data_IF_446144315929
#
_entry.id   IF_446144315929
#
_cell.length_a   1.000
_cell.length_b   1.000
_cell.length_c   1.000
_cell.angle_alpha   90.00
_cell.angle_beta   90.00
_cell.angle_gamma   90.00
#
_symmetry.space_group_name_H-M   'P 1'
#
loop_
_entity.id
_entity.type
_entity.pdbx_description
1 polymer ?
#
# COMPACT_ATOMS: atom_id res chain seq x y z
N UNK A 1 -65.80 -7.63 30.34
CA UNK A 1 -65.24 -8.31 29.33
C UNK A 1 -63.37 -9.04 29.92
N UNK A 2 -63.80 -9.74 30.79
CA UNK A 2 -61.74 -10.15 31.10
C UNK A 2 -62.38 -11.75 30.57
N UNK A 3 -61.21 -12.34 30.22
CA UNK A 3 -60.30 -12.98 31.03
C UNK A 3 -58.99 -13.00 30.32
N UNK A 4 -58.36 -12.83 31.29
CA UNK A 4 -56.30 -12.99 31.77
C UNK A 4 -55.95 -14.57 31.57
N UNK A 5 -55.38 -15.12 30.71
CA UNK A 5 -54.47 -15.80 30.84
C UNK A 5 -53.31 -16.23 30.12
N UNK A 6 -51.71 -16.33 30.79
CA UNK A 6 -51.17 -16.93 31.37
C UNK A 6 -49.84 -17.25 31.42
N UNK A 7 -49.19 -17.02 32.00
CA UNK A 7 -47.78 -17.73 32.75
C UNK A 7 -46.89 -17.61 31.62
N UNK A 8 -45.05 -17.76 31.93
CA UNK A 8 -44.56 -16.69 33.11
C UNK A 8 -43.40 -16.24 32.51
N UNK A 9 -42.72 -15.68 33.13
CA UNK A 9 -41.43 -15.47 33.89
C UNK A 9 -40.17 -16.65 32.86
N UNK A 10 -38.96 -16.10 32.97
CA UNK A 10 -38.00 -15.98 33.23
C UNK A 10 -36.63 -15.04 32.74
N UNK A 11 -36.12 -14.19 33.85
CA UNK A 11 -35.23 -13.14 33.25
C UNK A 11 -34.15 -13.83 32.95
N UNK A 12 -33.08 -13.14 32.63
CA UNK A 12 -31.46 -13.35 32.04
C UNK A 12 -30.94 -11.36 31.86
N UNK A 13 -30.73 -11.35 32.50
CA UNK A 13 -29.05 -10.13 32.46
C UNK A 13 -28.28 -10.64 31.90
N UNK A 14 -27.64 -9.90 30.40
CA UNK A 14 -26.74 -10.29 30.43
C UNK A 14 -26.22 -9.09 29.69
N UNK A 15 -24.72 -9.04 30.52
CA UNK A 15 -23.85 -7.95 30.35
C UNK A 15 -23.30 -6.99 29.12
N UNK A 16 -23.05 -6.23 28.53
CA UNK A 16 -22.66 -5.47 27.54
C UNK A 16 -21.70 -6.08 26.87
N UNK A 17 -21.78 -7.11 25.20
CA UNK A 17 -20.91 -7.16 24.70
C UNK A 17 -20.77 -6.12 23.60
N UNK A 18 -19.90 -5.66 23.23
CA UNK A 18 -19.02 -4.33 22.49
C UNK A 18 -18.69 -5.74 21.52
N UNK A 19 -19.67 -5.67 20.17
CA UNK A 19 -19.27 -6.46 19.36
C UNK A 19 -18.35 -5.92 18.15
N UNK A 20 -17.05 -6.50 17.92
CA UNK A 20 -16.24 -6.34 17.25
C UNK A 20 -16.97 -5.98 15.99
N UNK A 21 -16.73 -5.31 15.00
CA UNK A 21 -16.86 -4.87 13.52
C UNK A 21 -16.28 -5.88 12.75
N UNK A 22 -16.85 -7.52 12.15
CA UNK A 22 -15.66 -8.17 11.45
C UNK A 22 -16.01 -7.21 10.33
N UNK A 23 -14.79 -6.38 9.84
CA UNK A 23 -14.54 -6.02 8.47
C UNK A 23 -14.22 -7.26 7.37
N UNK A 24 -15.20 -8.09 7.17
CA UNK A 24 -15.37 -9.00 6.39
C UNK A 24 -15.01 -7.81 4.87
N UNK A 25 -13.72 -8.64 5.20
CA UNK A 25 -12.79 -8.39 3.55
C UNK A 25 -13.24 -8.45 2.38
N UNK A 26 -14.31 -7.71 1.82
CA UNK A 26 -14.77 -7.36 0.47
C UNK A 26 -12.62 -7.68 -0.41
N UNK A 27 -12.46 -8.85 -0.44
CA UNK A 27 -11.56 -8.72 -1.91
C UNK A 27 -12.49 -8.17 -3.57
N UNK A 28 -12.14 -7.03 -3.51
CA UNK A 28 -12.57 -6.35 -4.96
C UNK A 28 -11.88 -7.61 -6.20
N UNK A 29 -12.19 -7.92 -7.30
CA UNK A 29 -11.69 -8.32 -8.07
C UNK A 29 -10.08 -7.48 -8.56
N UNK A 30 -9.02 -7.71 -8.65
CA UNK A 30 -8.26 -7.42 -9.19
C UNK A 30 -8.46 -7.17 -10.61
N UNK A 31 -8.71 -5.70 -10.80
CA UNK A 31 -9.26 -5.62 -12.33
C UNK A 31 -7.36 -5.59 -12.91
N UNK A 32 -7.26 -5.91 -14.20
CA UNK A 32 -5.99 -6.39 -14.77
C UNK A 32 -5.31 -4.91 -15.14
N UNK A 33 -4.43 -4.62 -14.43
CA UNK A 33 -3.55 -3.51 -14.82
C UNK A 33 -3.18 -3.36 -16.36
N UNK A 34 -3.93 -2.39 -17.15
CA UNK A 34 -3.75 -2.19 -18.62
C UNK A 34 -2.44 -1.05 -18.98
N UNK A 35 -2.03 -1.23 -20.02
CA UNK A 35 -0.89 0.19 -20.55
C UNK A 35 -2.04 1.11 -20.99
N UNK A 36 -1.71 2.05 -20.37
CA UNK A 36 -3.14 3.78 -20.20
C UNK A 36 -2.23 4.09 -21.27
N UNK A 37 -1.22 3.80 -21.70
CA UNK A 37 -0.99 4.32 -23.37
C UNK A 37 -0.98 3.75 -24.30
N UNK A 38 -1.32 2.82 -24.31
CA UNK A 38 -2.11 2.09 -25.49
C UNK A 38 -3.49 2.68 -26.26
N UNK A 39 -4.27 3.01 -25.69
CA UNK A 39 -5.66 3.87 -25.81
C UNK A 39 -5.26 5.36 -26.49
N UNK A 40 -4.31 6.14 -25.93
CA UNK A 40 -3.76 7.27 -26.31
C UNK A 40 -2.96 6.99 -27.78
N UNK A 41 -2.55 5.77 -28.07
CA UNK A 41 -1.98 5.71 -29.41
C UNK A 41 -2.66 5.24 -29.89
N UNK A 42 -3.83 4.75 -29.49
CA UNK A 42 -5.21 4.54 -31.01
C UNK A 42 -5.75 5.65 -30.99
N UNK A 43 -6.13 6.18 -29.84
CA UNK A 43 -6.38 7.54 -29.80
C UNK A 43 -5.93 8.52 -31.02
N UNK A 44 -4.31 8.56 -30.49
CA UNK A 44 -3.74 8.95 -32.18
C UNK A 44 -3.98 8.85 -33.32
N UNK A 45 -4.26 7.12 -34.04
CA UNK A 45 -4.25 6.74 -34.95
C UNK A 45 -5.14 7.39 -35.91
N UNK A 46 -6.82 7.22 -34.25
CA UNK A 46 -7.87 7.42 -34.74
C UNK A 46 -8.19 8.93 -34.94
N UNK A 47 -8.01 9.68 -34.03
CA UNK A 47 -8.53 10.91 -34.09
C UNK A 47 -7.14 12.21 -33.99
N UNK A 48 -6.30 12.00 -33.92
CA UNK A 48 -4.88 12.53 -33.84
C UNK A 48 -4.63 13.29 -32.44
N UNK A 49 -5.58 12.50 -31.48
CA UNK A 49 -5.23 12.07 -30.25
C UNK A 49 -6.94 13.52 -29.39
N UNK A 50 -7.05 14.09 -30.46
CA UNK A 50 -8.39 14.65 -29.84
C UNK A 50 -9.55 13.82 -29.19
N UNK A 51 -9.54 13.77 -28.09
CA UNK A 51 -10.66 13.26 -26.86
C UNK A 51 -11.91 13.75 -27.58
N UNK A 52 -12.51 15.26 -27.94
CA UNK A 52 -13.79 16.44 -27.88
C UNK A 52 -13.95 15.88 -29.26
N UNK A 53 -13.22 15.17 -30.23
CA UNK A 53 -13.15 15.49 -31.68
C UNK A 53 -15.02 14.87 -31.94
N UNK A 54 -15.56 15.83 -32.68
CA UNK A 54 -17.12 15.58 -33.86
C UNK A 54 -16.48 16.47 -34.71
N UNK A 55 -16.51 15.85 -36.01
CA UNK A 55 -16.14 16.39 -37.88
C UNK A 55 -17.47 15.54 -38.34
N UNK A 56 -18.54 15.47 -37.56
CA UNK A 56 -19.89 15.24 -38.42
C UNK A 56 -20.30 13.98 -39.39
N UNK A 57 -18.56 13.00 -39.27
CA UNK A 57 -18.34 11.76 -40.14
C UNK A 57 -19.34 10.59 -39.48
N UNK A 58 -20.18 10.43 -38.81
CA UNK A 58 -20.68 9.14 -37.58
C UNK A 58 -19.68 9.18 -36.84
N UNK A 59 -18.78 9.24 -36.60
CA UNK A 59 -18.03 9.23 -35.06
C UNK A 59 -17.64 9.82 -33.99
N UNK A 60 -17.47 9.54 -32.84
CA UNK A 60 -17.37 10.72 -32.06
C UNK A 60 -16.21 10.28 -30.68
N UNK A 61 -15.55 11.58 -30.67
CA UNK A 61 -14.55 11.14 -29.49
C UNK A 61 -13.11 10.48 -29.62
N UNK A 62 -11.94 10.32 -29.21
CA UNK A 62 -11.02 10.17 -29.72
C UNK A 62 -10.24 8.88 -29.66
N UNK A 63 -11.63 8.12 -29.37
CA UNK A 63 -11.32 6.12 -29.95
C UNK A 63 -12.34 6.33 -31.39
N UNK A 64 -13.23 7.40 -31.93
CA UNK A 64 -13.86 7.09 -33.26
C UNK A 64 -14.95 6.61 -32.72
N UNK A 65 -15.75 6.20 -31.62
CA UNK A 65 -17.27 5.66 -31.60
C UNK A 65 -17.70 5.64 -32.50
N UNK A 66 -18.49 4.82 -32.78
CA UNK A 66 -19.84 4.77 -33.74
C UNK A 66 -20.95 4.88 -32.58
N UNK A 67 -22.16 5.64 -32.39
CA UNK A 67 -22.98 5.44 -31.83
C UNK A 67 -23.84 4.02 -31.24
N UNK A 68 -23.83 3.53 -32.19
CA UNK A 68 -24.58 2.49 -31.77
C UNK A 68 -23.72 1.31 -31.26
N UNK A 69 -22.29 1.39 -31.26
CA UNK A 69 -21.56 0.54 -30.44
C UNK A 69 -21.48 1.49 -29.22
N UNK A 70 -21.59 2.28 -28.87
CA UNK A 70 -21.04 3.06 -27.79
C UNK A 70 -22.64 2.86 -27.07
N UNK A 71 -23.50 2.94 -27.26
CA UNK A 71 -24.89 2.23 -26.73
C UNK A 71 -24.61 0.61 -26.34
N UNK A 72 -24.18 0.16 -27.40
CA UNK A 72 -23.84 -1.51 -27.30
C UNK A 72 -23.00 -1.95 -25.85
N UNK A 73 -22.38 -1.12 -25.40
CA UNK A 73 -21.38 -1.28 -24.16
C UNK A 73 -21.79 -0.36 -23.24
N UNK A 74 -23.06 0.03 -23.19
CA UNK A 74 -23.56 0.71 -22.47
C UNK A 74 -23.22 2.10 -21.51
N UNK A 75 -22.25 2.73 -22.27
CA UNK A 75 -21.40 3.90 -22.42
C UNK A 75 -22.27 4.67 -22.42
N UNK A 76 -23.72 4.91 -22.65
CA UNK A 76 -24.77 5.88 -22.44
C UNK A 76 -25.40 6.74 -21.30
N UNK A 77 -25.07 5.45 -20.31
CA UNK A 77 -25.03 6.37 -18.85
C UNK A 77 -23.94 7.06 -18.26
N UNK A 78 -22.69 7.64 -18.65
CA UNK A 78 -21.77 8.58 -18.74
C UNK A 78 -22.12 9.98 -19.65
N UNK A 79 -22.10 9.50 -20.91
CA UNK A 79 -22.56 10.62 -21.92
C UNK A 79 -23.71 9.91 -23.22
N UNK A 80 -24.55 11.24 -24.24
CA UNK A 80 -25.36 10.59 -24.61
C UNK A 80 -24.12 9.92 -26.40
N UNK A 81 -23.09 10.58 -25.92
CA UNK A 81 -22.35 10.30 -27.45
C UNK A 81 -20.93 10.39 -26.47
N UNK A 82 -19.87 9.85 -27.73
CA UNK A 82 -18.18 9.80 -26.80
C UNK A 82 -17.58 11.23 -27.01
N UNK A 83 -18.22 11.60 -27.53
CA UNK A 83 -17.20 13.29 -27.79
C UNK A 83 -17.92 14.12 -26.57
N UNK A 84 -18.75 13.97 -25.88
CA UNK A 84 -19.12 14.53 -24.75
C UNK A 84 -18.81 13.65 -23.32
N UNK A 85 -18.01 12.98 -23.66
CA UNK A 85 -17.89 11.75 -22.30
C UNK A 85 -16.50 12.21 -22.02
N UNK A 86 -16.07 11.92 -20.86
CA UNK A 86 -14.53 12.44 -20.28
C UNK A 86 -13.52 11.18 -21.42
N UNK A 87 -11.69 11.31 -21.34
CA UNK A 87 -11.14 10.71 -21.52
C UNK A 87 -11.21 9.02 -21.03
N UNK A 88 -11.64 9.47 -19.45
CA UNK A 88 -11.49 8.22 -18.81
C UNK A 88 -13.08 6.89 -19.24
N UNK A 89 -13.92 7.70 -19.45
CA UNK A 89 -15.00 7.47 -19.83
C UNK A 89 -15.34 6.70 -21.08
N UNK A 90 -14.13 7.36 -22.12
CA UNK A 90 -13.93 6.86 -23.35
C UNK A 90 -13.07 5.45 -23.71
N UNK A 91 -12.63 5.43 -22.72
CA UNK A 91 -10.88 4.32 -22.33
C UNK A 91 -11.78 2.92 -21.76
N UNK A 92 -13.27 3.59 -20.46
CA UNK A 92 -13.72 2.39 -19.62
C UNK A 92 -14.35 1.76 -21.23
N UNK A 93 -15.15 2.52 -21.54
CA UNK A 93 -16.14 1.96 -22.90
C UNK A 93 -15.03 1.46 -23.87
N UNK A 94 -14.04 1.70 -23.88
CA UNK A 94 -12.98 1.19 -25.15
C UNK A 94 -12.36 -0.41 -24.34
N UNK A 95 -12.20 -0.52 -23.04
CA UNK A 95 -12.15 -2.19 -22.94
C UNK A 95 -13.41 -2.61 -22.45
N UNK A 96 -14.58 -2.04 -22.27
CA UNK A 96 -15.70 -3.10 -23.00
C UNK A 96 -15.77 -3.32 -24.00
N UNK A 97 -15.68 -2.39 -24.74
CA UNK A 97 -15.79 -2.84 -26.47
C UNK A 97 -14.29 -4.06 -26.92
N UNK A 98 -13.63 -3.71 -26.30
CA UNK A 98 -12.17 -4.75 -26.24
C UNK A 98 -12.91 -6.25 -25.90
N UNK A 99 -13.72 -6.15 -24.87
CA UNK A 99 -14.16 -7.38 -24.25
C UNK A 99 -15.01 -8.34 -25.14
N UNK A 100 -15.41 -7.54 -26.06
CA UNK A 100 -16.56 -7.84 -26.75
C UNK A 100 -16.07 -8.12 -28.09
N UNK A 101 -15.53 -7.02 -28.79
CA UNK A 101 -15.14 -7.54 -30.20
C UNK A 101 -14.00 -7.90 -30.62
N UNK A 102 -12.70 -7.40 -29.23
CA UNK A 102 -11.50 -7.82 -29.25
C UNK A 102 -10.87 -6.56 -30.19
N UNK A 103 -9.76 -6.22 -30.28
CA UNK A 103 -8.73 -5.30 -31.26
C UNK A 103 -9.43 -5.54 -32.69
N UNK A 104 -9.97 -6.19 -33.26
CA UNK A 104 -10.49 -5.75 -34.32
C UNK A 104 -11.79 -4.88 -34.73
N UNK A 105 -12.50 -4.13 -33.00
CA UNK A 105 -13.16 -3.16 -33.26
C UNK A 105 -12.39 -1.68 -33.86
N UNK A 106 -11.11 -1.49 -33.75
CA UNK A 106 -10.04 -0.41 -34.59
C UNK A 106 -9.28 -1.63 -35.83
N UNK A 107 -9.62 -1.53 -36.80
CA UNK A 107 -8.91 -2.99 -37.38
C UNK A 107 -7.49 -2.32 -38.25
N UNK A 108 -7.61 -0.93 -38.48
CA UNK A 108 -5.93 -0.21 -38.47
C UNK A 108 -5.15 -0.20 -37.64
N UNK A 109 -5.78 0.75 -36.89
CA UNK A 109 -5.22 1.60 -35.23
C UNK A 109 -5.13 0.66 -34.44
N UNK A 110 -5.19 -0.04 -34.01
CA UNK A 110 -5.10 -1.55 -33.32
C UNK A 110 -3.98 -2.16 -33.34
N UNK A 111 -3.48 -2.40 -34.84
CA UNK A 111 -2.31 -2.74 -35.46
C UNK A 111 -1.46 -2.17 -35.36
N UNK A 112 -1.69 -0.32 -35.04
CA UNK A 112 -0.48 0.71 -35.28
C UNK A 112 -0.44 0.92 -33.82
N UNK A 113 -1.02 0.77 -32.93
CA UNK A 113 -0.46 0.83 -31.64
C UNK A 113 -0.31 0.01 -30.74
N UNK A 114 -0.33 -1.53 -31.69
CA UNK A 114 0.13 -2.95 -30.76
C UNK A 114 -1.52 -2.99 -29.45
N UNK A 115 -2.57 -2.79 -30.20
CA UNK A 115 -3.42 -3.74 -28.98
C UNK A 115 -3.89 -4.61 -29.27
N UNK A 116 -3.94 -5.58 -28.19
CA UNK A 116 -4.49 -6.78 -27.54
C UNK A 116 -5.33 -6.55 -26.33
N UNK A 117 -6.18 -7.79 -26.21
CA UNK A 117 -6.83 -7.91 -25.34
C UNK A 117 -6.23 -7.70 -23.75
N UNK A 118 -5.44 -8.70 -23.86
CA UNK A 118 -4.13 -7.99 -22.40
C UNK A 118 -3.41 -6.17 -21.97
N UNK A 119 -3.02 -5.67 -22.97
CA UNK A 119 -2.80 -4.86 -22.71
C UNK A 119 -3.76 -3.72 -22.77
N UNK A 120 -4.41 -3.28 -23.78
CA UNK A 120 -5.67 -3.04 -23.33
C UNK A 120 -7.09 -3.20 -22.00
N UNK A 121 -6.38 -4.22 -21.28
CA UNK A 121 -7.47 -4.56 -19.82
C UNK A 121 -8.36 -4.64 -20.60
N UNK A 122 -9.25 -5.63 -21.63
CA UNK A 122 -10.08 -6.11 -21.74
C UNK A 122 -11.19 -6.02 -20.74
N UNK A 123 -12.43 -5.25 -20.63
CA UNK A 123 -13.23 -5.98 -19.22
C UNK A 123 -14.57 -5.64 -19.06
N UNK A 124 -15.53 -6.15 -19.29
CA UNK A 124 -16.98 -6.32 -19.93
C UNK A 124 -17.53 -5.27 -18.55
N UNK A 125 -17.31 -4.92 -17.48
CA UNK A 125 -17.60 -4.32 -16.50
C UNK A 125 -16.52 -3.21 -16.27
N UNK A 126 -15.77 -3.09 -17.06
CA UNK A 126 -14.71 -1.55 -16.84
C UNK A 126 -15.40 -0.36 -16.61
N UNK A 127 -14.80 0.83 -15.82
CA UNK A 127 -15.63 1.98 -15.13
C UNK A 127 -14.54 2.80 -15.34
N UNK A 128 -15.31 4.28 -15.33
CA UNK A 128 -14.37 5.49 -15.48
C UNK A 128 -13.37 5.77 -14.05
N UNK A 129 -12.37 5.96 -13.83
CA UNK A 129 -11.80 6.22 -13.06
C UNK A 129 -11.34 4.76 -12.24
N UNK A 130 -10.89 3.16 -13.21
CA UNK A 130 -10.25 3.07 -13.17
C UNK A 130 -8.97 3.06 -13.76
N UNK A 131 -8.10 3.64 -13.47
CA UNK A 131 -6.36 3.80 -14.25
C UNK A 131 -6.49 2.39 -14.27
N UNK A 132 -5.88 2.11 -15.00
CA UNK A 132 -4.78 0.81 -14.75
C UNK A 132 -3.73 1.64 -13.91
N UNK A 133 -4.09 0.63 -13.14
CA UNK A 133 -2.37 0.29 -12.22
C UNK A 133 -1.42 0.49 -13.24
N UNK A 134 -0.46 1.76 -13.71
CA UNK A 134 0.11 0.58 -15.19
C UNK A 134 1.02 -0.45 -14.51
N UNK A 135 1.09 -0.87 -15.59
CA UNK A 135 2.23 -1.90 -15.63
C UNK A 135 3.65 -1.18 -15.29
N UNK A 136 3.97 -1.16 -13.75
CA UNK A 136 5.36 -0.54 -13.26
C UNK A 136 6.44 -0.72 -14.77
N UNK A 137 6.56 0.17 -14.96
CA UNK A 137 7.65 0.67 -16.34
C UNK A 137 8.87 -0.99 -15.66
N UNK A 138 9.47 -1.46 -16.66
CA UNK A 138 10.53 -2.45 -16.03
C UNK A 138 11.42 -1.59 -15.74
N UNK A 139 11.67 -1.88 -13.96
CA UNK A 139 12.38 -1.19 -13.05
C UNK A 139 13.22 -0.52 -13.77
N UNK A 140 13.85 0.22 -13.58
CA UNK A 140 14.93 0.85 -13.33
C UNK A 140 15.27 0.28 -11.98
N UNK A 141 16.34 -0.19 -12.06
CA UNK A 141 16.44 -0.95 -10.38
C UNK A 141 15.83 -0.41 -9.56
N UNK A 142 15.18 -0.88 -8.75
CA UNK A 142 13.86 0.10 -7.84
C UNK A 142 14.84 0.78 -6.98
N UNK A 143 14.57 2.26 -7.03
CA UNK A 143 15.22 2.64 -5.84
C UNK A 143 14.85 2.59 -5.23
N UNK A 144 15.60 1.86 -3.75
CA UNK A 144 14.87 1.21 -2.84
C UNK A 144 13.42 1.77 -1.92
N UNK A 145 12.58 1.25 -1.83
CA UNK A 145 11.80 1.73 -1.28
C UNK A 145 11.94 2.40 -0.47
N UNK A 146 11.73 3.59 0.28
CA UNK A 146 12.23 4.46 1.14
C UNK A 146 11.56 3.42 2.27
N UNK A 147 12.32 2.94 3.06
CA UNK A 147 12.58 1.75 4.27
C UNK A 147 11.13 2.24 4.45
N UNK A 148 9.79 1.48 5.05
CA UNK A 148 8.83 1.46 6.28
C UNK A 148 10.06 1.32 7.38
N UNK A 149 10.74 2.34 8.20
CA UNK A 149 11.64 2.46 8.85
C UNK A 149 10.70 1.94 10.02
N UNK A 150 10.94 1.58 11.05
CA UNK A 150 9.39 0.93 11.38
C UNK A 150 9.70 2.45 12.90
N UNK A 151 8.62 3.09 12.88
CA UNK A 151 8.50 4.17 13.89
C UNK A 151 8.57 3.44 15.21
N UNK A 152 9.20 3.67 15.56
CA UNK A 152 9.84 3.33 17.40
C UNK A 152 9.32 4.28 18.13
N UNK A 153 9.01 4.21 19.73
CA UNK A 153 9.20 5.13 20.67
C UNK A 153 10.81 5.56 20.86
N UNK A 154 10.73 6.57 21.61
CA UNK A 154 12.12 6.82 21.63
C UNK A 154 12.19 7.94 23.14
N UNK A 155 12.85 7.10 24.09
CA UNK A 155 13.35 8.19 25.37
C UNK A 155 14.38 8.86 25.19
N UNK A 156 14.06 10.44 25.31
CA UNK A 156 15.42 11.13 25.57
C UNK A 156 15.90 11.23 26.75
N UNK A 157 17.10 10.67 26.50
CA UNK A 157 18.44 10.73 27.79
C UNK A 157 18.87 12.18 27.73
N UNK A 158 19.35 13.14 27.03
CA UNK A 158 19.98 14.36 27.19
C UNK A 158 18.93 15.61 26.36
N UNK A 159 19.60 16.49 26.98
CA UNK A 159 18.51 17.65 26.45
C UNK A 159 19.57 17.91 24.69
N UNK A 160 18.10 17.91 23.52
CA UNK A 160 18.25 18.04 22.63
C UNK A 160 17.53 18.98 21.88
N UNK A 161 18.16 19.67 21.02
CA UNK A 161 17.07 20.77 20.32
C UNK A 161 16.22 20.30 19.16
N UNK A 162 14.72 20.20 18.99
CA UNK A 162 13.81 19.76 18.45
C UNK A 162 13.61 20.87 16.88
N UNK A 163 13.60 20.03 15.34
CA UNK A 163 13.88 20.79 14.52
C UNK A 163 13.06 20.76 13.71
N UNK A 164 12.92 21.71 12.64
CA UNK A 164 11.91 21.38 11.34
C UNK A 164 12.75 20.54 10.69
N UNK A 165 14.11 20.27 10.41
CA UNK A 165 14.18 19.44 9.35
C UNK A 165 15.62 18.68 10.06
N UNK A 166 16.38 17.77 9.03
CA UNK A 166 17.30 17.06 10.06
C UNK A 166 18.73 17.43 9.44
N UNK A 167 19.17 18.68 9.94
CA UNK A 167 20.19 19.07 10.13
C UNK A 167 20.06 20.07 11.27
N UNK A 168 21.47 20.79 11.43
CA UNK A 168 21.94 21.20 12.50
C UNK A 168 21.48 23.09 12.13
N UNK A 169 21.62 23.59 10.62
CA UNK A 169 21.17 24.19 10.13
C UNK A 169 19.52 24.99 9.99
N UNK A 170 19.04 23.80 10.07
CA UNK A 170 17.48 23.84 10.67
C UNK A 170 16.97 24.46 11.69
N UNK A 171 15.97 25.18 11.15
CA UNK A 171 15.08 26.07 12.69
C UNK A 171 15.01 24.60 13.62
N UNK A 172 15.43 25.35 15.31
CA UNK A 172 15.07 24.85 15.75
C UNK A 172 13.71 25.33 16.76
N UNK A 173 12.51 24.39 17.11
CA UNK A 173 11.27 24.74 17.27
C UNK A 173 10.66 24.95 18.58
N UNK A 174 12.17 24.15 19.29
CA UNK A 174 11.82 23.90 21.12
C UNK A 174 13.28 23.07 21.08
N UNK A 175 12.89 22.88 22.36
CA UNK A 175 13.74 21.64 22.97
C UNK A 175 13.17 20.78 23.81
N UNK A 176 13.29 18.88 23.46
CA UNK A 176 13.06 18.43 24.13
C UNK A 176 14.35 17.59 25.36
N UNK A 177 13.64 17.00 26.69
CA UNK A 177 14.11 17.22 27.94
C UNK A 177 14.25 15.65 27.92
N UNK A 178 15.18 15.46 29.12
CA UNK A 178 15.32 14.28 29.60
C UNK A 178 13.99 13.24 30.00
N UNK A 179 13.87 12.10 29.87
CA UNK A 179 12.75 11.33 29.93
C UNK A 179 11.27 11.96 29.20
N UNK A 180 11.48 12.90 27.94
CA UNK A 180 10.32 12.95 27.33
C UNK A 180 10.17 11.70 26.32
N UNK A 181 8.86 11.38 25.78
CA UNK A 181 8.79 9.91 25.16
C UNK A 181 8.42 10.64 23.98
N UNK A 182 9.04 10.36 22.63
CA UNK A 182 8.39 10.62 21.37
C UNK A 182 8.31 9.71 20.88
N UNK A 183 7.57 9.56 19.51
CA UNK A 183 7.60 8.19 18.57
C UNK A 183 8.19 9.11 16.93
N UNK A 184 9.20 7.86 16.65
CA UNK A 184 9.62 8.65 15.73
C UNK A 184 10.74 7.61 14.37
N UNK A 185 11.06 8.14 13.50
CA UNK A 185 11.49 7.10 12.66
C UNK A 185 13.58 7.14 12.57
N UNK A 186 13.93 6.56 12.75
CA UNK A 186 15.11 6.67 13.05
C UNK A 186 16.07 6.91 11.18
N UNK A 187 16.33 7.96 9.99
CA UNK A 187 16.73 7.98 9.28
C UNK A 187 18.20 7.48 9.34
N UNK A 188 18.90 7.32 7.74
CA UNK A 188 20.68 6.60 7.81
C UNK A 188 21.48 7.73 8.49
N UNK A 189 20.71 9.28 8.09
CA UNK A 189 21.28 10.54 8.44
C UNK A 189 21.60 10.48 10.21
N UNK A 190 21.49 9.76 11.33
CA UNK A 190 21.18 9.97 12.38
C UNK A 190 20.16 10.28 12.85
N UNK A 191 19.80 11.51 12.29
CA UNK A 191 18.37 11.86 12.89
C UNK A 191 17.72 11.18 13.03
N UNK A 192 16.11 11.13 13.79
CA UNK A 192 15.08 10.81 14.18
C UNK A 192 13.82 11.82 13.95
N UNK A 193 13.03 11.57 12.93
CA UNK A 193 12.24 11.90 12.75
C UNK A 193 10.84 11.54 13.35
N UNK A 194 10.05 12.18 13.85
CA UNK A 194 9.04 12.43 15.42
C UNK A 194 7.47 12.39 14.04
N UNK A 195 6.80 11.49 14.43
CA UNK A 195 4.96 11.71 14.10
C UNK A 195 4.76 13.01 13.62
N UNK A 196 5.24 13.88 14.47
CA UNK A 196 4.80 15.53 14.73
C UNK A 196 5.69 16.33 13.39
N UNK A 197 6.38 15.31 12.71
CA UNK A 197 6.96 15.90 11.81
C UNK A 197 8.24 16.59 11.82
N UNK A 198 9.07 16.85 12.99
CA UNK A 198 9.87 16.95 13.56
C UNK A 198 11.48 16.32 13.47
N UNK A 199 12.44 16.63 14.25
CA UNK A 199 13.72 15.92 13.98
C UNK A 199 14.12 16.29 15.41
N UNK A 200 15.11 15.68 15.68
CA UNK A 200 16.08 15.31 16.78
C UNK A 200 17.28 14.19 16.55
N UNK A 201 18.54 14.52 16.50
CA UNK A 201 19.80 13.77 16.44
C UNK A 201 19.97 12.47 17.79
N UNK A 202 19.11 10.92 17.29
CA UNK A 202 19.36 10.03 17.55
C UNK A 202 20.37 9.37 19.01
N UNK A 203 21.75 10.58 19.04
CA UNK A 203 22.34 9.88 20.33
C UNK A 203 21.93 10.15 21.59
N UNK A 204 20.67 11.41 21.30
CA UNK A 204 20.29 11.82 22.28
C UNK A 204 18.70 11.28 22.98
N UNK A 205 18.30 10.06 22.36
CA UNK A 205 17.40 9.49 22.62
C UNK A 205 17.71 7.36 22.77
N UNK A 206 16.92 7.03 23.77
CA UNK A 206 16.95 5.18 23.37
C UNK A 206 15.73 4.73 22.68
N UNK A 207 15.72 4.10 21.66
CA UNK A 207 14.62 3.87 21.30
C UNK A 207 13.79 2.15 22.15
N UNK A 208 13.00 2.91 22.09
CA UNK A 208 11.96 1.68 22.89
C UNK A 208 11.23 0.62 21.91
N UNK A 209 10.86 -0.92 22.23
CA UNK A 209 10.79 -1.97 21.36
C UNK A 209 9.10 -1.97 21.20
N UNK A 210 9.12 -1.54 19.89
CA UNK A 210 8.03 -1.32 19.04
C UNK A 210 7.63 -3.13 19.04
N UNK A 211 6.13 -3.33 19.95
CA UNK A 211 5.27 -4.36 19.34
C UNK A 211 5.42 -5.19 18.15
N UNK A 212 6.43 -6.03 17.43
CA UNK A 212 5.96 -6.27 16.07
C UNK A 212 4.85 -7.43 15.91
N UNK A 213 3.64 -7.31 15.47
CA UNK A 213 3.43 -8.29 14.82
C UNK A 213 3.92 -9.43 14.00
N UNK A 214 3.84 -10.52 14.85
CA UNK A 214 4.31 -11.56 13.93
C UNK A 214 6.10 -12.25 14.89
N UNK A 215 6.19 -11.55 16.04
CA UNK A 215 6.73 -11.98 16.89
C UNK A 215 6.69 -13.32 17.62
N UNK A 216 7.73 -14.33 17.36
CA UNK A 216 7.85 -15.43 17.77
C UNK A 216 8.36 -15.61 19.15
N UNK A 217 8.02 -15.86 20.29
CA UNK A 217 8.86 -16.50 21.74
C UNK A 217 10.08 -17.46 21.07
N UNK A 218 11.17 -17.33 21.43
CA UNK A 218 12.48 -18.20 21.51
C UNK A 218 13.00 -18.98 22.70
N UNK A 219 13.10 -19.54 22.88
CA UNK A 219 14.32 -20.22 24.03
C UNK A 219 15.81 -20.22 23.53
N UNK A 220 16.24 -20.17 24.12
CA UNK A 220 18.19 -19.59 23.88
C UNK A 220 18.73 -21.28 24.32
N UNK A 221 18.94 -21.58 23.52
CA UNK A 221 19.59 -23.51 24.13
C UNK A 221 20.99 -23.42 24.27
N UNK A 222 21.68 -22.02 23.74
CA UNK A 222 23.04 -22.32 23.76
C UNK A 222 23.31 -20.55 24.01
N UNK A 223 24.39 -20.23 24.88
CA UNK A 223 24.88 -19.31 24.93
C UNK A 223 25.18 -18.51 23.75
N UNK A 224 24.73 -17.13 23.22
CA UNK A 224 24.73 -16.69 22.04
C UNK A 224 24.97 -15.23 22.27
N UNK A 225 25.83 -14.92 21.47
CA UNK A 225 26.62 -13.31 20.72
C UNK A 225 24.93 -12.51 20.76
N UNK A 226 24.78 -11.59 20.71
CA UNK A 226 23.96 -10.68 20.18
C UNK A 226 24.59 -9.38 19.99
N UNK A 227 24.20 -9.29 18.47
CA UNK A 227 24.57 -8.53 17.47
C UNK A 227 23.94 -7.20 16.68
N UNK A 228 24.70 -6.13 16.42
CA UNK A 228 24.06 -5.06 16.40
C UNK A 228 23.41 -5.27 14.62
N UNK A 229 23.45 -6.10 14.12
CA UNK A 229 22.94 -6.36 12.98
C UNK A 229 23.11 -8.14 12.49
N UNK A 230 21.95 -8.19 11.94
CA UNK A 230 21.86 -9.59 10.81
C UNK A 230 23.23 -10.54 9.57
N UNK A 231 24.59 -10.43 10.98
CA UNK A 231 26.10 -11.00 10.22
C UNK A 231 27.01 -11.11 11.26
N UNK A 232 28.15 -11.55 11.06
CA UNK A 232 29.11 -11.81 11.69
C UNK A 232 29.95 -10.63 11.70
N UNK A 233 30.35 -9.83 11.35
CA UNK A 233 30.83 -8.66 10.82
C UNK A 233 30.01 -7.61 11.93
N UNK A 234 29.18 -7.62 12.27
CA UNK A 234 28.59 -6.73 13.31
C UNK A 234 29.43 -6.50 14.15
N UNK A 235 28.73 -5.38 15.42
CA UNK A 235 29.91 -5.55 16.32
C UNK A 235 28.69 -5.70 17.73
N UNK A 236 29.47 -7.02 18.60
CA UNK A 236 28.85 -7.64 19.63
C UNK A 236 28.37 -6.57 20.78
N UNK A 237 26.69 -6.89 20.87
CA UNK A 237 26.37 -5.48 21.96
C UNK A 237 26.14 -6.59 23.00
N UNK A 238 26.45 -8.12 23.13
CA UNK A 238 26.53 -8.72 24.28
C UNK A 238 26.06 -10.33 24.15
N UNK A 239 25.21 -11.14 25.34
CA UNK A 239 24.80 -12.15 25.31
C UNK A 239 23.97 -13.05 25.40
N UNK A 240 22.96 -13.53 25.16
CA UNK A 240 21.80 -13.83 25.35
C UNK A 240 22.88 -15.26 26.12
N UNK A 241 22.37 -16.21 27.56
CA UNK A 241 22.58 -17.20 27.97
C UNK A 241 21.49 -18.32 27.79
N UNK A 242 21.90 -19.29 27.92
CA UNK A 242 21.40 -20.77 27.42
C UNK A 242 19.82 -21.00 28.61
N UNK A 243 18.77 -21.09 28.31
CA UNK A 243 17.63 -20.94 28.82
C UNK A 243 16.93 -19.49 29.21
N UNK A 244 17.51 -18.46 28.75
CA UNK A 244 16.60 -17.03 28.46
C UNK A 244 15.60 -17.09 27.40
N UNK A 245 14.97 -16.84 27.51
CA UNK A 245 13.56 -16.85 26.77
C UNK A 245 13.35 -15.46 25.53
N UNK A 246 13.70 -15.09 24.70
CA UNK A 246 13.47 -13.35 24.41
C UNK A 246 12.46 -13.58 23.10
N UNK A 247 11.73 -12.36 22.71
CA UNK A 247 10.96 -12.31 21.63
C UNK A 247 11.34 -11.52 20.56
N UNK A 248 11.13 -12.66 19.19
CA UNK A 248 11.77 -12.24 18.38
C UNK A 248 11.32 -12.28 16.81
N UNK A 249 12.04 -12.04 15.71
CA UNK A 249 10.85 -12.40 14.30
C UNK A 249 12.22 -13.14 13.82
N UNK A 250 12.04 -14.11 13.20
CA UNK A 250 13.07 -14.98 12.36
C UNK A 250 13.22 -14.15 10.72
N UNK A 251 14.41 -13.80 10.44
CA UNK A 251 14.42 -13.07 8.83
C UNK A 251 15.05 -14.89 8.07
N UNK A 252 14.87 -14.19 6.27
CA UNK A 252 14.80 -15.49 5.92
C UNK A 252 16.27 -15.84 5.44
N UNK A 253 17.41 -14.55 5.92
CA UNK A 253 18.78 -15.13 6.24
C UNK A 253 18.85 -15.68 7.30
N UNK A 254 18.02 -16.26 8.00
CA UNK A 254 18.41 -17.37 9.07
C UNK A 254 18.94 -16.43 11.03
N UNK A 255 18.96 -15.30 10.44
CA UNK A 255 18.61 -14.60 11.94
C UNK A 255 17.45 -14.37 12.43
N UNK A 256 17.88 -14.24 14.15
CA UNK A 256 16.85 -13.92 14.79
C UNK A 256 16.35 -11.86 14.93
N UNK A 257 15.56 -11.09 14.68
CA UNK A 257 15.67 -9.76 15.36
C UNK A 257 14.97 -10.12 17.13
N UNK A 258 15.88 -9.09 17.81
CA UNK A 258 15.13 -8.89 19.37
C UNK A 258 14.94 -7.69 19.59
N UNK A 259 14.63 -7.50 20.86
CA UNK A 259 14.87 -5.83 21.56
C UNK A 259 16.66 -5.61 21.76
N UNK A 260 17.24 -6.74 21.51
CA UNK A 260 19.09 -6.34 22.09
C UNK A 260 19.39 -6.76 20.90
N UNK A 261 18.98 -7.01 19.46
CA UNK A 261 20.15 -6.60 19.02
C UNK A 261 19.44 -8.11 17.78
N UNK A 262 20.58 -9.23 17.02
CA UNK A 262 19.95 -10.16 16.47
C UNK A 262 20.96 -10.98 17.13
N UNK A 263 20.51 -12.53 16.88
CA UNK A 263 21.50 -13.43 17.12
C UNK A 263 21.08 -14.62 15.99
N UNK A 264 21.64 -15.57 16.19
CA UNK A 264 21.66 -16.81 14.56
C UNK A 264 20.31 -17.95 15.23
N UNK A 265 19.62 -18.27 14.79
CA UNK A 265 18.56 -18.76 14.67
C UNK A 265 18.51 -20.05 15.28
N UNK A 266 19.66 -21.12 15.13
CA UNK A 266 20.14 -22.19 15.42
C UNK A 266 20.16 -22.32 16.88
N UNK A 267 20.42 -21.11 18.10
CA UNK A 267 20.94 -21.21 19.39
C UNK A 267 19.50 -21.00 19.94
N UNK A 268 18.36 -20.66 18.98
CA UNK A 268 17.31 -20.59 19.36
C UNK A 268 16.10 -21.06 19.57
N UNK A 269 15.47 -22.55 20.12
CA UNK A 269 13.89 -22.90 19.75
C UNK A 269 12.66 -21.99 19.83
N UNK A 270 11.77 -21.73 18.69
CA UNK A 270 10.66 -21.25 18.80
C UNK A 270 9.44 -22.06 19.96
N UNK A 271 8.83 -21.21 20.83
CA UNK A 271 8.37 -22.07 22.07
C UNK A 271 6.92 -21.22 22.19
#
# INVERSE_FOLDING_TARGET
>A
MSPQNSSAQRGLTVAGLTGAVVASGFSAPAHAAYDPTVWDRVAQCESGGNWSINTGNGYYGGLQFHPVAWKGVGATVWAPRADLASKAEQIAAARRALAYAGPGAWPVCSKKAGLTRDNGGADKNAMPGTPPTPPAPPTPPTPPTPPTTPTQDWTITDRVNYRTGPGTSYQAVGKLYPGTKVTGTKLASGWVKTTEGKYFWHSFGTPGVADTPGATTFRITQGVNVRAGAGLSHAILGQYRAGTTVKGTKLASGWVRTDRGYFWSSYGVAV
#
